data_IF_319754628745
#
_entry.id   IF_319754628745
#
_cell.length_a   1.000
_cell.length_b   1.000
_cell.length_c   1.000
_cell.angle_alpha   90.00
_cell.angle_beta   90.00
_cell.angle_gamma   90.00
#
_symmetry.space_group_name_H-M   'P 1'
#
loop_
_entity.id
_entity.type
_entity.pdbx_description
1 polymer ?
#
# COMPACT_ATOMS: atom_id res chain seq x y z
N UNK A 1 -10.00 -13.28 23.33
CA UNK A 1 -9.06 -11.70 23.63
C UNK A 1 -7.39 -11.63 23.11
N UNK A 2 -6.55 -12.72 23.18
CA UNK A 2 -5.46 -12.37 22.65
C UNK A 2 -5.79 -12.53 20.92
N UNK A 3 -6.40 -13.26 20.40
CA UNK A 3 -6.64 -12.96 18.22
C UNK A 3 -6.94 -11.44 18.64
N UNK A 4 -7.91 -10.90 19.61
CA UNK A 4 -7.85 -9.49 19.11
C UNK A 4 -6.77 -8.24 19.19
N UNK A 5 -5.67 -8.67 20.68
CA UNK A 5 -4.48 -8.22 20.55
C UNK A 5 -3.99 -8.24 19.47
N UNK A 6 -3.81 -9.28 18.88
CA UNK A 6 -2.88 -9.39 17.72
C UNK A 6 -3.31 -8.47 16.44
N UNK A 7 -4.68 -8.77 16.64
CA UNK A 7 -5.29 -7.51 15.56
C UNK A 7 -5.32 -6.13 15.30
N UNK A 8 -5.02 -5.58 16.80
CA UNK A 8 -4.55 -4.42 17.43
C UNK A 8 -3.12 -3.91 16.50
N UNK A 9 -1.54 -4.84 16.93
CA UNK A 9 -0.99 -5.18 16.29
C UNK A 9 -0.82 -5.24 14.54
N UNK A 10 -1.46 -5.75 14.14
CA UNK A 10 -2.09 -5.65 12.16
C UNK A 10 -2.46 -4.76 12.39
N UNK A 11 -3.06 -4.17 12.68
CA UNK A 11 -4.06 -2.63 12.66
C UNK A 11 -3.06 -1.49 12.96
N UNK A 12 -2.05 -1.28 13.69
CA UNK A 12 -0.83 -0.64 14.01
C UNK A 12 0.14 -0.37 12.52
N UNK A 13 0.23 -1.88 12.42
CA UNK A 13 1.62 -2.18 11.92
C UNK A 13 1.17 -1.16 10.14
N UNK A 14 -0.35 -1.93 9.69
CA UNK A 14 -0.73 -1.48 8.72
C UNK A 14 -1.07 -0.19 8.42
N UNK A 15 -1.74 0.62 9.08
CA UNK A 15 -2.22 1.43 9.42
C UNK A 15 -0.64 2.84 8.96
N UNK A 16 0.83 2.35 10.01
CA UNK A 16 1.47 2.46 9.75
C UNK A 16 2.15 2.50 8.21
N UNK A 17 2.83 1.47 7.75
CA UNK A 17 3.03 1.45 6.89
C UNK A 17 3.03 1.32 5.12
N UNK A 18 1.34 1.14 5.32
CA UNK A 18 0.90 1.21 3.96
C UNK A 18 0.74 2.92 3.39
N UNK A 19 0.84 4.01 4.13
CA UNK A 19 0.91 5.44 3.91
C UNK A 19 2.84 6.02 3.44
N UNK A 20 3.52 5.43 4.68
CA UNK A 20 4.90 5.08 4.61
C UNK A 20 5.54 4.09 3.04
N UNK A 21 6.57 4.95 2.38
CA UNK A 21 6.40 4.06 0.88
C UNK A 21 7.97 3.28 1.39
N UNK A 22 7.38 2.04 2.09
CA UNK A 22 8.19 1.06 3.02
C UNK A 22 7.79 -0.09 3.11
N UNK A 23 6.69 -0.51 2.20
CA UNK A 23 5.63 -1.31 1.86
C UNK A 23 4.81 -2.56 3.43
N UNK A 24 4.00 -2.09 3.37
CA UNK A 24 2.87 -2.86 4.21
C UNK A 24 2.95 -4.04 3.91
N UNK A 25 2.91 -4.99 2.79
CA UNK A 25 3.19 -6.09 2.23
C UNK A 25 4.37 -7.06 3.24
N UNK A 26 5.72 -6.56 3.02
CA UNK A 26 6.66 -6.83 3.36
C UNK A 26 6.46 -6.81 5.13
N UNK A 27 6.28 -5.65 5.73
CA UNK A 27 5.99 -5.60 7.36
C UNK A 27 5.32 -7.42 7.75
N UNK A 28 3.77 -7.19 7.20
CA UNK A 28 2.80 -8.02 7.49
C UNK A 28 2.73 -9.44 7.54
N UNK A 29 4.20 -9.47 6.03
CA UNK A 29 4.84 -10.91 6.27
C UNK A 29 5.50 -11.44 7.83
N UNK A 30 6.63 -9.95 7.44
CA UNK A 30 7.49 -10.65 8.88
C UNK A 30 6.40 -10.67 10.36
N UNK A 31 5.44 -9.92 10.25
CA UNK A 31 4.67 -9.93 12.06
C UNK A 31 3.78 -11.04 11.43
N UNK A 32 3.43 -11.95 10.54
CA UNK A 32 2.85 -13.18 10.78
C UNK A 32 3.67 -14.35 11.08
N UNK A 33 4.72 -14.19 11.00
CA UNK A 33 5.85 -15.21 11.50
C UNK A 33 6.10 -14.97 12.86
N UNK A 34 5.66 -14.40 13.58
CA UNK A 34 5.59 -14.33 15.08
C UNK A 34 4.34 -14.01 15.46
N UNK A 35 3.31 -13.39 14.92
CA UNK A 35 2.54 -13.08 15.62
C UNK A 35 1.16 -13.67 14.68
N UNK A 36 1.31 -14.78 14.98
CA UNK A 36 -0.15 -15.76 14.05
C UNK A 36 -1.23 -15.42 14.70
N UNK A 37 -2.36 -14.65 13.75
CA UNK A 37 -3.20 -14.80 14.16
C UNK A 37 -4.13 -16.72 14.18
N UNK A 38 -4.99 -17.00 14.87
CA UNK A 38 -5.66 -18.20 14.74
C UNK A 38 -6.68 -18.19 14.39
N UNK A 39 -6.81 -18.19 12.95
CA UNK A 39 -7.73 -17.99 12.09
C UNK A 39 -7.86 -18.80 11.20
N UNK A 40 -8.62 -19.45 9.88
CA UNK A 40 -8.25 -20.17 8.77
C UNK A 40 -7.98 -19.38 8.22
N UNK A 41 -7.15 -20.11 7.00
CA UNK A 41 -6.49 -19.53 5.98
C UNK A 41 -7.15 -18.46 5.03
N UNK A 42 -7.86 -18.89 4.51
CA UNK A 42 -9.09 -17.77 3.73
C UNK A 42 -9.62 -16.42 4.40
N UNK A 43 -10.12 -16.44 5.43
CA UNK A 43 -10.31 -15.51 6.64
C UNK A 43 -8.76 -14.56 6.86
N UNK A 44 -7.55 -14.98 7.01
CA UNK A 44 -6.73 -14.24 6.57
C UNK A 44 -6.31 -13.53 5.45
N UNK A 45 -6.14 -14.63 4.70
CA UNK A 45 -6.06 -13.72 3.25
C UNK A 45 -7.14 -12.12 3.37
N UNK A 46 -8.12 -12.65 3.41
CA UNK A 46 -9.53 -11.62 3.63
C UNK A 46 -9.07 -10.49 3.97
N UNK A 47 -8.16 -10.83 5.65
CA UNK A 47 -8.27 -9.68 6.41
C UNK A 47 -7.13 -8.74 5.99
N UNK A 48 -5.99 -9.46 5.22
CA UNK A 48 -4.94 -8.82 4.82
C UNK A 48 -5.29 -7.85 4.07
N UNK A 49 -6.37 -7.98 3.29
CA UNK A 49 -6.70 -6.67 2.42
C UNK A 49 -7.64 -5.88 2.88
N UNK A 50 -8.64 -6.21 3.65
CA UNK A 50 -9.69 -5.81 4.51
C UNK A 50 -9.43 -4.78 5.16
N UNK A 51 -8.55 -4.99 6.20
CA UNK A 51 -7.86 -3.31 7.05
C UNK A 51 -7.74 -2.77 6.68
N UNK A 52 -6.79 -2.76 4.81
CA UNK A 52 -6.60 -1.86 4.16
C UNK A 52 -8.09 -0.59 4.71
N UNK A 53 -8.52 -0.81 4.12
CA UNK A 53 -10.25 -0.52 4.41
C UNK A 53 -10.25 0.98 5.61
N UNK A 54 -9.69 0.50 6.54
CA UNK A 54 -9.77 1.17 7.28
C UNK A 54 -8.85 2.59 7.10
N UNK A 55 -7.81 1.87 6.75
CA UNK A 55 -5.96 3.14 5.91
C UNK A 55 -7.29 3.74 5.51
N UNK A 56 -7.37 3.81 4.05
CA UNK A 56 -8.52 4.20 3.36
C UNK A 56 -9.46 5.45 3.62
N UNK A 57 -10.04 5.19 4.91
CA UNK A 57 -10.96 5.45 5.30
C UNK A 57 -10.21 6.81 6.37
N UNK A 58 -9.30 6.96 6.64
CA UNK A 58 -8.31 8.48 6.63
C UNK A 58 -7.95 8.79 5.57
N UNK A 59 -7.54 8.82 4.34
CA UNK A 59 -7.10 9.30 3.43
C UNK A 59 -8.74 10.29 3.12
N UNK A 60 -9.60 9.41 2.84
CA UNK A 60 -11.04 10.05 2.61
C UNK A 60 -11.94 11.01 3.64
N UNK A 61 -11.06 10.86 5.19
CA UNK A 61 -11.28 12.03 6.11
C UNK A 61 -10.96 13.07 5.98
N UNK A 62 -9.29 12.79 5.92
CA UNK A 62 -8.23 13.89 6.16
C UNK A 62 -8.26 14.92 4.57
N UNK A 63 -8.17 13.94 3.12
CA UNK A 63 -8.65 15.16 2.11
C UNK A 63 -10.00 15.18 1.70
N UNK A 64 -11.13 15.06 2.78
CA UNK A 64 -12.76 15.08 2.23
C UNK A 64 -13.14 16.32 1.48
N UNK A 65 -12.59 17.91 1.34
CA UNK A 65 -12.41 18.59 0.85
C UNK A 65 -12.29 18.27 -0.58
N UNK A 66 -11.00 18.15 -1.00
CA UNK A 66 -10.41 17.86 -2.52
C UNK A 66 -10.78 16.94 -2.99
N UNK A 67 -11.68 15.74 -2.28
CA UNK A 67 -11.77 14.74 -3.26
C UNK A 67 -13.29 14.66 -3.54
N UNK A 68 -14.67 15.44 -2.55
CA UNK A 68 -15.76 14.94 -2.47
C UNK A 68 -16.21 16.30 -3.48
N UNK A 69 -17.05 15.65 -4.77
CA UNK A 69 -17.76 16.16 -6.12
C UNK A 69 -18.32 16.98 -5.53
N UNK A 70 -19.40 17.04 -5.01
CA UNK A 70 -20.60 17.52 -4.44
C UNK A 70 -20.21 19.16 -3.33
N UNK A 71 -20.97 20.04 -3.74
CA UNK A 71 -20.98 21.17 -3.31
C UNK A 71 -22.24 21.58 -2.81
N UNK A 72 -22.30 20.88 -1.00
CA UNK A 72 -23.06 20.87 -0.45
C UNK A 72 -23.45 22.48 0.27
N UNK A 73 -22.51 22.94 0.52
CA UNK A 73 -22.29 24.19 1.07
C UNK A 73 -22.98 25.62 0.87
N UNK A 74 -22.58 26.20 -0.46
CA UNK A 74 -23.19 26.84 -1.03
C UNK A 74 -23.61 26.75 -2.28
N UNK A 75 -25.04 27.14 -2.13
CA UNK A 75 -26.40 27.64 -3.08
C UNK A 75 -26.11 27.72 -4.32
N UNK A 76 -25.45 28.93 -4.65
CA UNK A 76 -25.36 29.62 -5.29
C UNK A 76 -24.00 29.63 -6.48
N UNK A 77 -23.43 28.43 -6.22
CA UNK A 77 -22.29 27.28 -6.76
C UNK A 77 -22.84 26.05 -7.61
N UNK A 78 -22.41 25.89 -8.60
CA UNK A 78 -22.82 24.42 -9.26
C UNK A 78 -22.52 23.46 -8.64
N UNK A 79 -23.74 22.57 -8.04
CA UNK A 79 -24.16 21.29 -7.05
C UNK A 79 -22.47 20.32 -7.52
N UNK A 80 -22.09 20.15 -8.77
CA UNK A 80 -20.84 19.64 -9.21
C UNK A 80 -19.80 20.44 -9.07
N UNK A 81 -18.86 20.09 -8.19
CA UNK A 81 -17.02 20.39 -8.78
C UNK A 81 -16.52 19.92 -9.89
N UNK A 82 -16.41 20.73 -10.96
CA UNK A 82 -15.56 19.93 -12.37
C UNK A 82 -14.06 19.55 -12.19
N UNK A 83 -13.59 20.53 -11.35
CA UNK A 83 -12.12 20.34 -10.85
C UNK A 83 -11.92 18.83 -10.84
N UNK A 84 -13.05 18.17 -9.43
CA UNK A 84 -13.01 17.33 -8.25
C UNK A 84 -12.89 16.11 -9.28
N UNK A 85 -14.05 15.83 -9.94
CA UNK A 85 -14.47 15.17 -11.39
C UNK A 85 -13.69 14.82 -12.09
N UNK A 86 -12.67 15.61 -12.79
CA UNK A 86 -11.53 15.77 -13.50
C UNK A 86 -10.73 15.08 -12.81
N UNK A 87 -10.08 15.20 -11.69
CA UNK A 87 -9.48 14.61 -10.67
C UNK A 87 -9.69 13.29 -10.60
N UNK A 88 -10.58 12.60 -10.55
CA UNK A 88 -11.53 11.69 -10.04
C UNK A 88 -11.16 11.12 -11.11
N UNK A 89 -11.66 11.39 -12.70
CA UNK A 89 -11.11 10.52 -14.04
C UNK A 89 -9.75 10.40 -14.08
N UNK A 90 -8.73 11.06 -13.59
CA UNK A 90 -7.51 10.97 -13.63
C UNK A 90 -7.07 10.42 -12.58
N UNK A 91 -7.77 9.89 -11.72
CA UNK A 91 -7.09 8.94 -10.92
C UNK A 91 -7.89 7.46 -11.81
N UNK A 92 -8.74 7.01 -11.86
CA UNK A 92 -9.39 5.98 -12.55
C UNK A 92 -8.65 5.66 -13.71
N UNK A 93 -8.39 6.76 -14.65
CA UNK A 93 -7.06 6.21 -15.51
C UNK A 93 -6.32 5.83 -15.31
N UNK A 94 -5.30 6.64 -14.38
CA UNK A 94 -4.15 5.90 -13.25
C UNK A 94 -4.25 4.20 -13.09
N UNK A 95 -5.84 4.08 -12.56
CA UNK A 95 -5.87 2.55 -11.54
C UNK A 95 -5.91 1.50 -12.80
N UNK A 96 -6.19 1.68 -14.07
CA UNK A 96 -6.20 0.76 -15.74
C UNK A 96 -5.20 0.13 -15.49
N UNK A 97 -4.37 -0.01 -15.79
CA UNK A 97 -2.70 -0.64 -15.90
C UNK A 97 -3.29 -1.80 -14.91
N UNK A 98 -3.18 -0.90 -13.77
CA UNK A 98 -3.17 -2.18 -12.51
C UNK A 98 -4.40 -2.74 -11.90
N UNK A 99 -5.11 -2.26 -12.58
CA UNK A 99 -6.12 -2.81 -12.33
C UNK A 99 -6.83 -4.22 -13.33
N UNK A 100 -6.27 -3.82 -15.15
CA UNK A 100 -6.44 -5.11 -16.13
C UNK A 100 -5.62 -6.04 -15.78
N UNK A 101 -3.93 -6.03 -15.23
CA UNK A 101 -3.06 -6.85 -14.95
C UNK A 101 -3.52 -7.65 -13.57
N UNK A 102 -3.81 -7.13 -12.53
CA UNK A 102 -4.10 -7.22 -11.40
C UNK A 102 -5.62 -8.52 -10.95
N UNK A 103 -6.41 -8.27 -12.20
CA UNK A 103 -7.73 -8.91 -12.12
C UNK A 103 -7.28 -10.09 -12.82
N UNK A 104 -6.24 -10.05 -13.81
CA UNK A 104 -6.51 -11.21 -14.61
C UNK A 104 -5.34 -11.95 -14.29
N UNK A 105 -4.28 -11.65 -13.27
CA UNK A 105 -2.79 -12.55 -13.13
C UNK A 105 -3.03 -12.77 -11.47
N UNK A 106 -3.89 -12.39 -11.23
CA UNK A 106 -3.60 -12.18 -9.50
C UNK A 106 -2.81 -13.54 -8.80
N UNK A 107 -3.79 -14.50 -9.36
CA UNK A 107 -3.61 -15.92 -9.05
C UNK A 107 -2.23 -16.36 -9.06
N UNK A 108 -1.69 -16.20 -10.13
CA UNK A 108 -0.29 -16.21 -10.74
C UNK A 108 0.77 -15.67 -10.37
N UNK A 109 0.45 -14.37 -10.00
CA UNK A 109 1.50 -13.54 -9.34
C UNK A 109 1.41 -13.88 -7.28
N UNK A 110 0.38 -14.33 -7.46
CA UNK A 110 0.51 -15.19 -5.39
C UNK A 110 0.96 -16.31 -5.67
N UNK A 111 0.74 -17.72 -6.93
CA UNK A 111 1.61 -18.43 -6.58
C UNK A 111 3.50 -18.10 -6.41
N UNK A 112 3.47 -17.60 -7.80
CA UNK A 112 5.22 -16.81 -8.25
C UNK A 112 5.91 -16.78 -7.60
N UNK A 113 4.92 -15.20 -7.06
CA UNK A 113 5.84 -13.74 -6.59
C UNK A 113 6.02 -13.32 -5.31
N UNK A 114 4.66 -14.17 -4.33
CA UNK A 114 4.58 -13.74 -3.26
C UNK A 114 5.09 -14.90 -2.19
N UNK A 115 6.70 -14.42 -2.28
CA UNK A 115 7.52 -15.33 -1.52
C UNK A 115 8.54 -14.04 -1.04
N UNK A 116 9.27 -14.70 0.18
CA UNK A 116 10.44 -14.16 0.97
C UNK A 116 11.14 -13.38 0.15
N UNK A 117 11.68 -14.39 -0.80
CA UNK A 117 13.21 -13.85 -1.55
C UNK A 117 12.64 -12.43 -2.51
N UNK A 118 11.21 -12.98 -3.06
CA UNK A 118 10.71 -11.88 -4.01
C UNK A 118 10.88 -10.52 -3.33
N UNK A 119 10.10 -10.54 -2.13
CA UNK A 119 9.94 -9.35 -1.67
C UNK A 119 11.05 -8.65 -0.96
N UNK A 120 12.29 -9.37 -0.55
CA UNK A 120 13.05 -8.90 0.10
C UNK A 120 13.97 -7.98 -0.78
N UNK A 121 14.30 -8.91 -2.09
CA UNK A 121 14.52 -8.30 -3.18
C UNK A 121 13.73 -7.12 -3.97
N UNK A 122 12.38 -6.97 -4.09
CA UNK A 122 12.15 -6.01 -4.20
C UNK A 122 12.27 -4.54 -3.37
N UNK A 123 12.11 -5.18 -1.85
CA UNK A 123 12.46 -3.79 -0.60
C UNK A 123 13.84 -3.48 -1.66
N UNK A 124 14.42 -3.80 -1.43
CA UNK A 124 16.01 -3.50 -1.34
C UNK A 124 16.28 -2.35 -3.11
N UNK A 125 15.60 -3.30 -4.17
CA UNK A 125 15.59 -2.72 -5.39
C UNK A 125 14.98 -1.27 -5.48
N UNK A 126 14.07 -1.41 -4.99
CA UNK A 126 12.96 -0.55 -4.80
C UNK A 126 13.71 0.88 -3.76
N UNK A 127 14.13 0.32 -2.83
CA UNK A 127 14.85 1.49 -1.75
C UNK A 127 16.38 2.31 -2.46
N UNK A 128 16.59 1.12 -3.29
CA UNK A 128 18.03 1.95 -4.08
C UNK A 128 17.50 3.00 -4.87
N UNK A 129 16.31 2.47 -5.78
CA UNK A 129 15.43 3.51 -6.65
C UNK A 129 15.00 4.80 -6.29
N UNK A 130 14.72 4.49 -4.82
CA UNK A 130 14.14 6.14 -3.87
C UNK A 130 15.31 6.84 -3.74
N UNK A 131 16.42 6.23 -3.35
CA UNK A 131 17.76 7.19 -3.09
C UNK A 131 18.60 7.82 -4.81
N UNK A 132 18.36 6.77 -5.00
CA UNK A 132 18.92 7.35 -6.80
C UNK A 132 17.83 8.35 -7.19
N UNK A 133 16.40 8.32 -6.93
CA UNK A 133 16.10 9.59 -7.87
C UNK A 133 15.49 10.66 -7.01
N UNK A 134 15.89 10.56 -5.48
CA UNK A 134 15.82 11.70 -5.19
C UNK A 134 17.50 11.87 -4.87
N UNK A 135 18.55 11.83 -4.88
CA UNK A 135 20.16 12.23 -5.69
C UNK A 135 19.95 12.74 -6.99
N UNK A 136 19.23 12.32 -7.61
CA UNK A 136 18.88 13.10 -9.17
C UNK A 136 17.85 14.41 -8.86
N UNK A 137 17.06 14.16 -8.30
CA UNK A 137 15.95 15.55 -7.86
C UNK A 137 16.47 16.67 -6.99
N UNK A 138 17.64 16.72 -5.95
CA UNK A 138 18.40 17.69 -5.40
C UNK A 138 18.47 18.45 -5.96
N UNK A 139 18.30 19.85 -6.02
CA UNK A 139 18.70 21.23 -6.37
C UNK A 139 17.46 21.69 -7.89
N UNK A 140 16.65 20.63 -8.22
CA UNK A 140 15.89 20.52 -9.81
C UNK A 140 14.93 21.31 -9.30
N UNK A 141 14.03 22.12 -10.19
CA UNK A 141 12.79 22.72 -9.79
C UNK A 141 11.73 21.72 -10.17
N UNK A 142 10.72 21.51 -9.85
CA UNK A 142 9.44 20.58 -10.21
C UNK A 142 8.96 20.72 -11.61
N UNK A 143 8.37 20.19 -12.33
CA UNK A 143 7.62 20.90 -12.75
C UNK A 143 5.98 21.18 -12.65
N UNK A 144 5.93 20.52 -11.97
CA UNK A 144 4.19 20.24 -11.44
C UNK A 144 4.36 19.90 -9.96
N UNK A 145 3.65 20.93 -9.50
CA UNK A 145 3.70 21.41 -7.87
C UNK A 145 2.43 21.66 -7.25
N UNK A 146 1.47 21.23 -8.25
CA UNK A 146 -0.14 21.33 -7.85
C UNK A 146 -0.62 19.98 -8.39
N UNK A 147 -1.61 20.09 -7.61
CA UNK A 147 -2.64 18.62 -8.35
C UNK A 147 -3.20 19.06 -10.05
N UNK A 148 -3.92 20.34 -9.57
CA UNK A 148 -4.18 20.58 -11.07
C UNK A 148 -3.65 20.51 -12.49
N UNK A 149 -2.16 20.58 -12.18
CA UNK A 149 -1.04 20.55 -12.95
C UNK A 149 -0.79 18.96 -13.58
N UNK A 150 -1.30 17.86 -12.65
CA UNK A 150 -1.46 16.59 -13.57
C UNK A 150 -2.22 16.42 -14.61
N UNK A 151 -1.42 16.03 -15.66
CA UNK A 151 -1.50 15.96 -17.51
C UNK A 151 -1.83 14.80 -17.48
N UNK A 152 -2.63 13.68 -18.18
CA UNK A 152 -3.24 12.59 -18.49
C UNK A 152 -1.74 11.56 -18.59
N UNK A 153 -0.87 12.12 -19.65
CA UNK A 153 0.06 11.61 -19.50
C UNK A 153 0.99 11.03 -18.40
N UNK A 154 1.42 11.85 -17.66
CA UNK A 154 1.82 11.99 -16.34
C UNK A 154 0.86 11.10 -15.63
N UNK A 155 -0.27 10.88 -15.49
CA UNK A 155 -1.26 9.92 -14.65
C UNK A 155 -1.40 8.81 -15.44
N UNK A 156 -1.08 7.98 -16.69
CA UNK A 156 -0.97 7.04 -17.10
C UNK A 156 0.39 6.97 -16.73
N UNK A 157 1.50 7.34 -16.71
CA UNK A 157 2.86 6.64 -16.34
C UNK A 157 2.63 6.49 -15.13
N UNK A 158 2.47 7.51 -13.79
CA UNK A 158 2.20 6.87 -12.49
C UNK A 158 1.54 5.35 -12.50
N UNK A 159 0.33 5.05 -13.19
CA UNK A 159 -0.42 3.65 -12.95
C UNK A 159 0.37 2.53 -13.39
N UNK A 160 1.29 3.32 -14.75
CA UNK A 160 2.35 2.15 -14.76
C UNK A 160 3.13 2.04 -14.12
N UNK A 161 3.91 3.04 -13.33
CA UNK A 161 4.36 2.42 -11.87
C UNK A 161 3.65 1.96 -10.36
N UNK A 162 2.37 2.24 -10.72
CA UNK A 162 1.86 1.09 -9.84
C UNK A 162 1.65 -0.58 -10.00
N UNK A 163 1.38 -0.53 -11.47
CA UNK A 163 1.41 -1.60 -12.02
C UNK A 163 2.62 -2.80 -11.82
N UNK A 164 3.44 -2.06 -11.77
CA UNK A 164 4.74 -3.00 -10.86
C UNK A 164 4.80 -3.18 -10.03
N UNK A 165 4.01 -2.20 -9.01
CA UNK A 165 3.79 -2.91 -7.40
C UNK A 165 2.68 -3.91 -7.00
N UNK A 166 1.56 -4.02 -8.36
CA UNK A 166 1.23 -5.01 -8.42
C UNK A 166 1.41 -6.61 -8.94
N UNK A 167 2.78 -6.00 -9.60
CA UNK A 167 3.06 -7.83 -10.17
C UNK A 167 4.15 -8.10 -9.10
N UNK A 168 4.95 -7.16 -8.47
CA UNK A 168 5.72 -7.14 -7.58
C UNK A 168 5.52 -7.32 -5.86
N UNK A 169 5.58 -8.25 -5.63
CA UNK A 169 5.03 -8.15 -3.83
C UNK A 169 6.60 -7.56 -3.09
N UNK A 170 6.38 -6.77 -2.40
CA UNK A 170 6.98 -6.08 -1.36
C UNK A 170 7.77 -4.73 -2.04
N UNK A 171 7.41 -4.17 -3.25
CA UNK A 171 7.59 -2.89 -4.47
C UNK A 171 7.20 -1.91 -3.38
N UNK A 172 5.99 -2.02 -2.61
CA UNK A 172 4.77 -0.98 -2.41
C UNK A 172 4.27 0.16 -3.27
N UNK A 173 3.05 -0.15 -3.43
CA UNK A 173 2.24 0.84 -4.44
C UNK A 173 2.53 2.26 -4.34
N UNK A 174 2.67 2.79 -2.85
CA UNK A 174 2.83 4.05 -2.20
C UNK A 174 4.57 4.17 -3.16
N UNK A 175 5.43 3.00 -2.29
CA UNK A 175 6.57 3.49 -3.09
C UNK A 175 6.35 3.63 -4.74
N UNK A 176 5.94 2.32 -5.38
CA UNK A 176 6.55 2.93 -7.12
C UNK A 176 5.83 4.01 -7.57
N UNK A 177 4.76 4.78 -6.48
CA UNK A 177 3.76 5.76 -7.42
C UNK A 177 4.24 7.21 -7.44
N UNK A 178 5.11 7.38 -6.10
CA UNK A 178 5.58 8.51 -5.61
C UNK A 178 7.27 8.39 -6.39
N UNK A 179 7.77 7.48 -6.65
CA UNK A 179 9.38 7.24 -7.25
C UNK A 179 8.75 7.37 -8.84
N UNK A 180 7.33 7.26 -9.66
CA UNK A 180 7.22 6.82 -10.71
C UNK A 180 6.54 8.91 -10.82
N UNK A 181 6.11 9.60 -9.98
CA UNK A 181 5.70 10.68 -10.08
C UNK A 181 6.75 11.73 -10.08
N UNK A 182 8.01 11.29 -9.38
CA UNK A 182 9.37 12.25 -8.98
C UNK A 182 9.83 11.91 -10.22
N UNK A 183 10.00 10.97 -11.30
CA UNK A 183 10.63 10.67 -12.14
C UNK A 183 9.98 11.74 -13.23
N UNK A 184 8.86 11.55 -13.11
CA UNK A 184 8.25 12.55 -14.12
C UNK A 184 7.92 14.45 -13.66
N UNK A 185 8.53 14.53 -12.66
CA UNK A 185 8.76 16.32 -12.39
C UNK A 185 7.55 16.30 -11.50
N UNK A 186 7.11 15.16 -10.75
CA UNK A 186 6.25 15.70 -9.97
C UNK A 186 6.81 16.22 -8.22
N UNK A 187 6.30 16.99 -7.92
CA UNK A 187 6.63 17.57 -6.28
C UNK A 187 6.23 16.75 -5.43
N UNK A 188 7.60 16.19 -4.13
CA UNK A 188 6.91 15.18 -3.02
C UNK A 188 5.77 15.13 -2.69
N UNK A 189 5.34 16.60 -2.54
CA UNK A 189 3.93 16.41 -1.96
C UNK A 189 2.78 16.00 -2.62
N UNK A 190 2.87 16.56 -3.88
CA UNK A 190 1.95 16.32 -5.27
C UNK A 190 1.97 14.58 -5.44
N UNK A 191 2.64 14.27 -5.22
CA UNK A 191 3.29 13.12 -5.44
C UNK A 191 2.79 11.79 -4.76
N UNK A 192 2.80 12.35 -3.24
CA UNK A 192 2.18 11.56 -1.91
C UNK A 192 0.56 11.62 -2.35
N UNK A 193 0.26 12.97 -2.56
CA UNK A 193 -1.07 13.54 -2.01
C UNK A 193 -1.75 12.44 -3.44
N UNK A 194 -1.15 12.45 -5.03
CA UNK A 194 -2.06 11.97 -5.76
C UNK A 194 -2.11 10.10 -5.15
N UNK A 195 -0.73 9.54 -4.86
CA UNK A 195 -0.45 8.36 -4.21
C UNK A 195 -1.41 8.02 -3.52
N UNK A 196 -2.29 8.63 -2.29
CA UNK A 196 -3.06 8.66 -1.47
C UNK A 196 -4.68 8.58 -2.00
N UNK A 197 -4.94 9.53 -3.13
CA UNK A 197 -6.13 9.37 -3.53
C UNK A 197 -6.47 7.92 -4.55
N UNK A 198 -5.11 7.84 -5.26
CA UNK A 198 -5.40 6.59 -6.08
C UNK A 198 -5.19 5.18 -5.47
N UNK A 199 -5.03 5.41 -4.37
CA UNK A 199 -5.25 4.09 -2.96
C UNK A 199 -6.66 3.71 -3.00
N UNK A 200 -7.74 4.83 -2.83
CA UNK A 200 -9.06 4.54 -2.70
C UNK A 200 -9.73 3.66 -3.52
N UNK A 201 -10.15 4.00 -5.25
CA UNK A 201 -10.33 2.87 -5.84
C UNK A 201 -9.68 1.88 -5.75
N UNK A 202 -8.36 1.61 -5.52
CA UNK A 202 -7.72 0.61 -5.81
C UNK A 202 -8.04 -0.85 -4.80
N UNK A 203 -7.88 0.09 -3.65
CA UNK A 203 -7.85 -0.93 -2.14
C UNK A 203 -9.40 -1.06 -2.25
N UNK A 204 -10.41 -0.49 -2.49
CA UNK A 204 -11.67 -0.52 -1.85
C UNK A 204 -12.16 -1.79 -2.94
N UNK A 205 -11.35 -1.82 -4.53
CA UNK A 205 -12.01 -2.63 -5.71
C UNK A 205 -10.87 -4.19 -5.08
N UNK A 206 -9.94 -4.23 -4.57
CA UNK A 206 -9.23 -4.85 -4.26
C UNK A 206 -9.99 -6.06 -3.08
N UNK A 207 -10.77 -5.31 -2.18
CA UNK A 207 -11.27 -5.59 -1.09
C UNK A 207 -12.71 -6.39 -1.24
N UNK A 208 -13.45 -5.66 -2.24
CA UNK A 208 -14.51 -5.72 -2.69
C UNK A 208 -14.34 -7.38 -3.39
N UNK A 209 -13.44 -7.61 -4.71
CA UNK A 209 -12.88 -8.56 -4.89
C UNK A 209 -12.45 -9.99 -3.61
N UNK A 210 -12.09 -9.54 -2.69
CA UNK A 210 -11.62 -10.71 -1.88
C UNK A 210 -12.32 -10.64 -0.88
N UNK A 211 -13.71 -10.19 -0.82
CA UNK A 211 -14.86 -10.36 -0.07
C UNK A 211 -15.46 -11.05 -1.07
N UNK A 212 -16.07 -10.73 -2.31
CA UNK A 212 -17.14 -11.62 -2.60
C UNK A 212 -16.77 -13.13 -3.40
N UNK A 213 -15.14 -13.11 -3.41
CA UNK A 213 -14.46 -14.12 -3.49
C UNK A 213 -14.69 -15.34 -2.55
N UNK A 214 -14.48 -15.09 -0.97
CA UNK A 214 -14.73 -15.23 0.04
C UNK A 214 -16.13 -15.61 0.25
N UNK A 215 -17.06 -15.09 -0.08
CA UNK A 215 -18.67 -15.47 0.16
C UNK A 215 -19.47 -16.23 -0.80
N UNK A 216 -18.63 -16.26 -1.92
CA UNK A 216 -18.73 -17.36 -3.44
C UNK A 216 -18.19 -18.79 -2.93
N UNK A 217 -17.38 -18.90 -2.10
CA UNK A 217 -16.58 -20.22 -1.74
C UNK A 217 -17.83 -20.74 -0.59
N UNK A 218 -18.62 -20.21 0.03
CA UNK A 218 -19.79 -20.79 0.43
C UNK A 218 -19.45 -20.20 2.27
N UNK A 219 -18.35 -19.39 2.14
CA UNK A 219 -17.87 -19.28 3.81
C UNK A 219 -18.70 -17.97 4.58
N UNK A 220 -19.15 -18.02 5.57
CA UNK A 220 -19.77 -17.11 6.72
C UNK A 220 -18.91 -16.54 7.92
N UNK A 221 -18.92 -15.59 8.04
CA UNK A 221 -18.38 -14.93 9.14
C UNK A 221 -18.42 -15.59 10.68
N UNK A 222 -17.38 -15.63 11.60
CA UNK A 222 -17.63 -16.05 12.90
C UNK A 222 -17.76 -14.70 13.15
N UNK A 223 -18.30 -14.45 14.81
CA UNK A 223 -18.56 -13.80 15.91
C UNK A 223 -17.18 -12.88 15.80
N UNK A 224 -16.03 -13.94 16.17
CA UNK A 224 -15.14 -13.70 16.65
C UNK A 224 -14.07 -13.13 15.09
N UNK A 225 -14.56 -13.79 14.17
CA UNK A 225 -13.81 -12.88 12.86
C UNK A 225 -14.19 -11.95 12.57
N UNK A 226 -15.40 -11.48 12.69
CA UNK A 226 -15.78 -9.46 12.68
C UNK A 226 -15.06 -9.10 13.32
N UNK A 227 -15.11 -9.52 14.91
CA UNK A 227 -14.07 -8.60 16.19
C UNK A 227 -13.35 -8.53 15.62
N UNK A 228 -12.23 -9.51 15.22
CA UNK A 228 -10.81 -9.34 14.56
C UNK A 228 -10.68 -8.06 13.41
N UNK A 229 -11.66 -8.18 12.49
CA UNK A 229 -11.72 -7.64 11.37
C UNK A 229 -12.35 -5.77 11.85
N UNK A 230 -12.88 -5.71 12.37
CA UNK A 230 -13.85 -5.01 12.83
C UNK A 230 -12.34 -4.09 13.71
N UNK A 231 -11.54 -4.11 14.54
CA UNK A 231 -10.58 -3.60 15.57
C UNK A 231 -9.50 -3.94 14.63
N UNK A 232 -9.26 -4.19 13.66
CA UNK A 232 -7.95 -4.13 12.66
C UNK A 232 -8.31 -2.89 12.14
N UNK A 233 -9.39 -2.53 10.96
CA UNK A 233 -10.03 -1.59 10.70
C UNK A 233 -9.73 -0.33 11.27
N UNK A 234 -10.33 -0.63 12.42
CA UNK A 234 -10.43 1.08 12.99
C UNK A 234 -9.06 1.46 13.85
N UNK A 235 -8.34 0.00 14.27
CA UNK A 235 -7.05 0.12 14.80
C UNK A 235 -5.96 1.26 13.63
N UNK A 236 -5.95 0.34 12.13
CA UNK A 236 -5.30 1.13 10.96
C UNK A 236 -6.26 1.88 10.63
N UNK A 237 -7.57 3.25 10.64
CA UNK A 237 -7.91 3.76 10.53
C UNK A 237 -7.40 4.90 11.59
N UNK A 238 -6.95 4.73 12.63
CA UNK A 238 -6.58 5.69 13.46
C UNK A 238 -5.29 6.23 13.70
N UNK A 239 -4.74 4.82 13.47
CA UNK A 239 -2.81 5.07 13.22
C UNK A 239 -2.86 5.60 11.27
N UNK A 240 -3.65 5.74 10.47
CA UNK A 240 -3.22 6.09 9.56
C UNK A 240 -3.39 7.37 9.37
N UNK A 241 -4.46 8.44 10.12
CA UNK A 241 -4.59 9.68 10.62
C UNK A 241 -3.51 10.41 11.13
N UNK A 242 -2.55 9.78 11.66
CA UNK A 242 -1.76 10.12 12.43
C UNK A 242 -0.45 10.18 11.56
N UNK A 243 -0.10 8.95 11.11
CA UNK A 243 0.96 8.58 9.90
C UNK A 243 1.04 9.59 8.67
N UNK A 244 -0.71 9.65 7.87
CA UNK A 244 -0.73 10.43 6.80
C UNK A 244 -0.34 12.26 7.41
N UNK A 245 -0.37 12.50 8.03
CA UNK A 245 -0.65 13.84 8.56
C UNK A 245 1.24 14.26 8.87
N UNK A 246 2.27 13.10 9.54
CA UNK A 246 3.16 13.28 9.69
C UNK A 246 4.26 13.34 8.50
N UNK A 247 3.30 12.32 7.71
CA UNK A 247 4.12 12.01 6.33
C UNK A 247 4.26 13.41 5.31
N UNK A 248 2.70 13.79 5.34
CA UNK A 248 2.43 14.88 4.87
C UNK A 248 3.53 16.42 5.48
N UNK A 249 3.37 16.52 6.69
CA UNK A 249 4.73 17.75 6.96
C UNK A 249 5.68 17.31 7.16
N UNK A 250 6.33 15.64 6.86
CA UNK A 250 7.88 15.58 7.04
C UNK A 250 8.20 16.09 5.46
N UNK A 251 7.42 15.86 4.40
CA UNK A 251 7.92 15.77 3.12
C UNK A 251 7.93 16.98 2.38
N UNK A 252 7.27 17.92 3.27
CA UNK A 252 7.44 18.93 2.80
C UNK A 252 9.05 19.87 3.15
N UNK A 253 9.45 19.22 3.97
CA UNK A 253 10.84 19.87 4.55
C UNK A 253 12.27 18.73 4.10
N UNK A 254 11.88 17.65 3.98
CA UNK A 254 13.07 16.39 3.61
C UNK A 254 12.28 15.28 2.62
N UNK A 255 13.22 14.83 2.21
CA UNK A 255 13.05 13.69 1.26
C UNK A 255 12.80 12.63 1.44
N UNK A 256 12.84 11.42 0.74
CA UNK A 256 12.31 10.15 0.69
C UNK A 256 13.61 9.21 0.86
N UNK A 257 14.67 9.77 1.18
CA UNK A 257 16.45 9.10 1.47
C UNK A 257 15.82 8.12 2.46
N UNK A 258 15.62 8.44 3.87
CA UNK A 258 15.07 7.63 4.43
C UNK A 258 14.45 6.75 4.64
N UNK A 259 13.78 6.48 4.14
CA UNK A 259 12.69 5.65 3.67
C UNK A 259 13.14 4.46 2.54
N UNK A 260 14.10 4.83 1.46
CA UNK A 260 15.06 4.02 1.09
C UNK A 260 15.65 3.03 1.73
N UNK A 261 16.67 4.10 2.86
CA UNK A 261 17.67 3.11 3.65
C UNK A 261 16.71 2.23 4.30
N UNK A 262 15.68 2.77 5.13
CA UNK A 262 15.24 1.69 6.03
C UNK A 262 14.50 -0.11 5.09
N UNK A 263 13.98 0.89 3.39
CA UNK A 263 13.61 -0.38 2.82
C UNK A 263 15.37 -1.61 2.85
N UNK A 264 15.89 -1.35 2.46
CA UNK A 264 17.25 -1.89 1.82
C UNK A 264 17.75 -2.85 3.46
N UNK A 265 17.65 -1.68 4.68
CA UNK A 265 17.82 -2.74 5.77
C UNK A 265 16.94 -3.66 5.84
N UNK A 266 15.96 -3.48 6.36
CA UNK A 266 14.54 -4.24 6.02
C UNK A 266 14.37 -5.74 5.22
N UNK A 267 14.83 -5.02 4.09
CA UNK A 267 14.81 -6.53 2.78
C UNK A 267 16.50 -7.28 2.99
N UNK A 268 17.42 -6.52 3.40
CA UNK A 268 18.53 -7.57 3.99
C UNK A 268 18.38 -7.94 5.24
N UNK A 269 17.63 -7.76 5.90
CA UNK A 269 17.00 -8.51 7.18
C UNK A 269 16.39 -9.58 6.87
N UNK A 270 15.24 -9.58 6.17
CA UNK A 270 14.98 -10.36 5.60
C UNK A 270 15.76 -11.94 5.02
N UNK A 271 16.57 -11.15 4.06
CA UNK A 271 17.19 -12.34 3.04
C UNK A 271 18.00 -13.00 4.57
N UNK A 272 18.77 -12.48 5.00
CA UNK A 272 19.60 -12.77 6.65
C UNK A 272 18.63 -14.07 6.99
N UNK A 273 17.46 -13.59 7.75
CA UNK A 273 16.33 -14.38 8.49
C UNK A 273 16.18 -15.27 7.52
N UNK A 274 15.70 -15.48 6.26
CA UNK A 274 14.95 -16.63 5.09
C UNK A 274 16.45 -17.55 5.23
N UNK A 275 17.71 -17.02 4.72
CA UNK A 275 18.86 -18.07 4.53
C UNK A 275 19.09 -18.46 5.91
N UNK A 276 18.78 -18.22 7.22
CA UNK A 276 19.11 -18.82 8.46
C UNK A 276 18.18 -20.12 8.55
N UNK A 277 16.70 -19.26 8.20
CA UNK A 277 15.59 -20.53 8.34
C UNK A 277 15.95 -21.97 7.87
N UNK A 278 16.32 -21.50 6.36
CA UNK A 278 16.30 -22.78 5.20
C UNK A 278 17.53 -23.47 6.04
N UNK A 279 18.78 -22.87 6.52
CA UNK A 279 19.85 -23.61 6.34
C UNK A 279 19.67 -24.59 7.85
N UNK A 280 18.63 -24.30 8.78
CA UNK A 280 18.17 -24.84 10.30
C UNK A 280 17.78 -25.93 9.41
N UNK A 281 16.03 -25.69 9.10
CA UNK A 281 15.67 -26.69 8.30
C UNK A 281 16.13 -28.02 7.25
N UNK A 282 16.83 -27.38 6.62
CA UNK A 282 17.83 -28.42 6.20
C UNK A 282 18.95 -29.15 6.98
N UNK A 283 19.22 -28.58 7.81
CA UNK A 283 20.62 -29.64 8.51
C UNK A 283 19.54 -30.84 9.49
N UNK A 284 18.27 -30.07 9.80
CA UNK A 284 17.43 -30.73 10.44
C UNK A 284 16.35 -31.79 9.91
N UNK A 285 16.50 -31.78 8.43
CA UNK A 285 16.18 -32.94 7.59
C UNK A 285 17.34 -33.77 7.16
N UNK A 286 18.64 -33.64 7.32
CA UNK A 286 19.98 -34.50 6.96
C UNK A 286 20.12 -35.49 8.13
N UNK A 287 19.52 -35.15 9.10
CA UNK A 287 20.13 -35.58 10.61
C UNK A 287 18.82 -36.49 10.56
N UNK A 288 17.89 -36.46 10.07
CA UNK A 288 16.74 -37.35 10.34
C UNK A 288 16.78 -38.41 8.83
N UNK A 289 17.65 -38.75 7.85
CA UNK A 289 18.02 -39.30 7.48
C UNK A 289 19.17 -40.60 7.13
N UNK A 290 19.72 -40.35 8.05
CA UNK A 290 21.02 -41.32 8.74
C UNK A 290 20.59 -42.10 9.77
#
# INVERSE_FOLDING_TARGET
MIEIIKAIFFGIVEGITEWLPISSTGHMIILDEFVKLNVREEFWNLFLVVIQLGAILAVVLLFWNQIFPLNLKDKNKPIWKKDILLLWVKILVACVPAGIVGVLFDDVFDKYLYNFPCVAMALIVFGILFIIVEKKKKGTTFRITSIDQLDYKTVVWIGVFQLIAAVFPGTSRSGATIIGALLLGVSRVVAAEFTFYLAIPVMFGASLLKLVKFLMMGLSFTSMELAILAVGCIVSFVVSIIVIKFLMGYIKKHDFIPFGIYRIVLGAVLLIYFAFVRCFFCSKWRKSCI
#
